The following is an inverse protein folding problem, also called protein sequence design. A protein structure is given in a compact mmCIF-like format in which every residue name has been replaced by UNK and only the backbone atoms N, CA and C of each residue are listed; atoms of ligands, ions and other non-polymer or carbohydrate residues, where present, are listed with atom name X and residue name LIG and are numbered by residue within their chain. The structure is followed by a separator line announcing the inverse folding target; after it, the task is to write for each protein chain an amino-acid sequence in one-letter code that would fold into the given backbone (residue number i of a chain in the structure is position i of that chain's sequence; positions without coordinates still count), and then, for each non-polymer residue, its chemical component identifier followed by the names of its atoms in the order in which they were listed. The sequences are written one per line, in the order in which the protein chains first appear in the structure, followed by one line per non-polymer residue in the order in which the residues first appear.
data_IF_999379118489
#
_entry.id   IF_999379118489
#
_cell.length_a   1.000
_cell.length_b   1.000
_cell.length_c   1.000
_cell.angle_alpha   90.00
_cell.angle_beta   90.00
_cell.angle_gamma   90.00
#
_symmetry.space_group_name_H-M   'P 1'
#
loop_
_entity.id
_entity.type
_entity.pdbx_description
1 polymer ?
#
# COMPACT_ATOMS: atom_id res chain seq x y z
N UNK A 1 4.07 5.59 -11.96
CA UNK A 1 3.30 4.04 -12.07
C UNK A 1 4.71 3.47 -11.97
N UNK A 2 4.97 2.92 -11.29
CA UNK A 2 6.20 1.85 -10.70
C UNK A 2 6.18 0.75 -11.96
N UNK A 3 5.52 -0.23 -12.25
CA UNK A 3 5.80 -1.52 -13.22
C UNK A 3 4.76 -1.60 -14.54
N UNK A 4 4.53 -0.42 -14.68
CA UNK A 4 2.88 -0.28 -16.24
C UNK A 4 2.58 -1.08 -15.80
N UNK A 5 1.40 -1.54 -14.43
CA UNK A 5 0.27 -2.16 -14.23
C UNK A 5 0.01 -1.33 -13.15
N UNK A 6 -1.73 -1.91 -12.76
CA UNK A 6 -2.78 -0.74 -12.46
C UNK A 6 -3.72 -1.85 -11.90
N UNK A 7 -3.29 -1.90 -10.18
CA UNK A 7 -4.38 -2.79 -9.60
C UNK A 7 -4.89 -3.54 -9.65
N UNK A 8 -6.11 -2.50 -9.78
CA UNK A 8 -7.77 -2.98 -9.82
C UNK A 8 -8.30 -3.73 -11.60
N UNK A 9 -7.26 -2.85 -12.92
CA UNK A 9 -7.84 -3.34 -13.59
C UNK A 9 -6.78 -4.30 -14.50
N UNK A 10 -5.62 -4.76 -14.16
CA UNK A 10 -4.89 -5.82 -14.55
C UNK A 10 -4.62 -6.94 -13.42
N UNK A 11 -4.60 -7.04 -12.28
CA UNK A 11 -4.36 -8.04 -11.47
C UNK A 11 -5.78 -8.38 -9.81
N UNK A 12 -5.97 -7.60 -9.28
CA UNK A 12 -6.14 -7.57 -7.95
C UNK A 12 -7.25 -8.16 -8.10
N UNK A 13 -8.29 -8.58 -8.96
CA UNK A 13 -9.67 -9.25 -8.98
C UNK A 13 -9.42 -10.83 -9.28
N UNK A 14 -8.27 -11.05 -9.67
CA UNK A 14 -7.77 -12.47 -9.87
C UNK A 14 -7.08 -12.97 -8.63
N UNK A 15 -6.46 -12.14 -7.98
CA UNK A 15 -5.39 -12.59 -6.89
C UNK A 15 -6.45 -12.74 -5.24
N UNK A 16 -7.21 -11.54 -5.33
CA UNK A 16 -8.12 -11.58 -4.07
C UNK A 16 -9.04 -12.69 -3.48
N UNK A 17 -9.68 -13.77 -4.63
CA UNK A 17 -10.12 -14.95 -3.80
C UNK A 17 -9.21 -15.56 -3.71
N UNK A 18 -7.95 -15.77 -3.27
CA UNK A 18 -6.53 -16.33 -2.99
C UNK A 18 -5.77 -15.64 -1.82
N UNK A 19 -6.55 -14.57 -1.67
CA UNK A 19 -5.67 -13.85 -0.59
C UNK A 19 -6.29 -13.87 1.15
N UNK A 20 -5.06 -14.57 1.75
CA UNK A 20 -5.15 -14.72 3.57
C UNK A 20 -4.71 -13.37 3.96
N UNK A 21 -3.69 -12.81 3.12
CA UNK A 21 -2.78 -11.45 3.77
C UNK A 21 -2.26 -11.00 2.74
N UNK A 22 -2.59 -8.96 2.83
CA UNK A 22 -2.26 -8.45 1.83
C UNK A 22 -0.92 -7.40 2.80
N UNK A 23 0.23 -7.23 2.10
CA UNK A 23 1.21 -6.11 2.59
C UNK A 23 1.21 -4.93 1.72
N UNK A 24 0.56 -3.36 1.91
CA UNK A 24 0.38 -2.17 1.63
C UNK A 24 1.98 -1.62 1.69
N UNK A 25 1.93 -0.79 0.54
CA UNK A 25 3.06 0.24 0.45
C UNK A 25 2.70 0.82 -0.98
N UNK A 26 3.02 2.14 -1.63
CA UNK A 26 3.22 2.69 -2.62
C UNK A 26 4.18 3.23 -3.26
N UNK A 27 4.69 3.31 -4.31
CA UNK A 27 6.17 4.11 -4.89
C UNK A 27 5.45 5.52 -5.61
N UNK A 28 6.72 6.39 -5.44
CA UNK A 28 6.61 6.99 -6.56
C UNK A 28 8.41 7.61 -6.99
N UNK A 29 8.48 8.10 -8.26
CA UNK A 29 9.92 8.19 -9.13
C UNK A 29 10.80 6.66 -8.29
N UNK A 30 10.20 5.76 -8.70
CA UNK A 30 11.21 4.57 -8.25
C UNK A 30 11.71 4.65 -6.91
N UNK A 31 11.04 5.11 -5.85
CA UNK A 31 11.30 5.44 -4.45
C UNK A 31 9.69 4.37 -3.87
N UNK A 32 9.61 3.73 -2.78
CA UNK A 32 8.68 3.19 -1.78
C UNK A 32 8.40 4.31 -1.19
N UNK A 33 7.07 4.51 -0.65
CA UNK A 33 6.53 5.82 -0.27
C UNK A 33 5.26 4.94 0.55
N UNK A 34 4.84 5.65 1.71
CA UNK A 34 3.60 5.23 1.98
C UNK A 34 2.11 5.14 1.37
N UNK A 35 1.47 4.52 1.79
CA UNK A 35 0.18 3.81 0.89
C UNK A 35 -0.64 5.41 0.29
N UNK A 36 -0.95 5.45 -0.25
CA UNK A 36 -1.39 6.87 -0.77
C UNK A 36 -1.11 7.56 -1.38
N UNK A 37 0.69 7.65 -1.41
CA UNK A 37 1.96 8.70 -1.03
C UNK A 37 2.19 8.68 -2.70
N UNK A 38 1.90 7.74 -3.53
CA UNK A 38 2.77 7.28 -5.09
C UNK A 38 1.75 7.02 -6.07
N UNK A 39 2.01 6.68 -6.66
CA UNK A 39 1.61 6.61 -8.49
C UNK A 39 0.51 5.11 -8.37
N UNK A 40 0.32 4.36 -7.36
CA UNK A 40 -0.42 2.81 -7.46
C UNK A 40 -1.82 3.05 -7.39
N UNK A 41 -2.29 4.07 -7.25
CA UNK A 41 -3.89 3.81 -7.38
C UNK A 41 -4.41 3.45 -6.14
N UNK A 42 -3.83 3.59 -5.06
CA UNK A 42 -4.15 3.04 -3.91
C UNK A 42 -6.07 3.00 -3.61
N UNK A 43 -6.46 4.34 -3.61
CA UNK A 43 -7.78 4.36 -3.24
C UNK A 43 -8.71 3.81 -4.01
N UNK A 44 -8.58 3.47 -5.39
CA UNK A 44 -8.97 2.59 -6.14
C UNK A 44 -9.00 0.95 -5.45
N UNK A 45 -7.70 0.82 -5.01
CA UNK A 45 -7.77 -0.63 -4.92
C UNK A 45 -8.23 -0.81 -3.36
N UNK A 46 -8.17 -0.01 -2.78
CA UNK A 46 -8.59 0.22 -1.50
C UNK A 46 -10.73 -0.26 -1.25
N UNK A 47 -10.91 0.84 -2.33
CA UNK A 47 -12.57 0.52 -2.62
C UNK A 47 -12.51 -1.20 -3.06
N UNK A 48 -11.80 -1.68 -3.95
CA UNK A 48 -11.83 -2.80 -4.62
C UNK A 48 -11.88 -3.63 -3.52
N UNK A 49 -10.89 -3.59 -2.03
CA UNK A 49 -11.34 -4.65 -1.35
C UNK A 49 -12.31 -4.64 -0.28
N UNK A 50 -12.90 -3.45 -0.21
CA UNK A 50 -13.92 -3.19 0.92
C UNK A 50 -14.72 -4.61 1.19
N UNK A 51 -14.79 -5.95 0.75
CA UNK A 51 -15.38 -6.92 0.75
C UNK A 51 -14.13 -7.85 0.69
N UNK A 52 -13.24 -7.60 0.60
CA UNK A 52 -12.02 -8.52 1.05
C UNK A 52 -11.85 -8.69 2.94
N UNK A 53 -11.57 -9.73 3.48
CA UNK A 53 -12.06 -9.84 4.93
C UNK A 53 -10.80 -10.05 5.26
N UNK A 54 -9.81 -10.59 4.69
CA UNK A 54 -8.58 -10.79 5.31
C UNK A 54 -7.58 -9.37 6.11
N UNK A 55 -6.55 -9.75 6.71
CA UNK A 55 -5.52 -9.19 7.20
C UNK A 55 -4.68 -8.63 6.26
N UNK A 56 -4.58 -7.18 6.09
CA UNK A 56 -3.49 -6.12 6.14
C UNK A 56 -2.00 -5.70 6.79
N UNK A 57 -1.41 -5.81 6.23
CA UNK A 57 -0.19 -5.71 6.76
C UNK A 57 0.45 -4.39 6.88
N UNK A 58 1.05 -3.32 7.18
CA UNK A 58 1.72 -2.04 6.65
C UNK A 58 3.35 -2.41 6.40
N UNK A 59 3.54 -2.27 5.28
CA UNK A 59 5.20 -2.64 5.41
C UNK A 59 6.03 -0.80 5.65
N UNK A 60 6.31 -0.91 6.47
CA UNK A 60 7.23 1.01 6.98
C UNK A 60 8.68 0.97 6.69
N UNK A 61 9.33 -0.19 5.86
CA UNK A 61 10.26 0.02 5.36
C UNK A 61 10.46 1.09 4.02
N UNK A 62 10.45 2.31 4.39
CA UNK A 62 10.44 3.77 3.62
C UNK A 62 11.86 4.42 3.52
N UNK A 63 13.03 3.48 4.31
CA UNK A 63 14.06 4.47 4.37
C UNK A 63 15.19 3.44 4.31
N UNK A 64 16.02 3.15 3.06
CA UNK A 64 16.60 2.76 2.76
C UNK A 64 17.64 1.55 3.09
N UNK A 65 17.06 0.24 2.02
CA UNK A 65 17.81 -1.44 2.26
C UNK A 65 19.19 -0.95 2.07
N UNK A 66 19.52 -0.42 3.24
CA UNK A 66 21.20 -1.19 3.09
C UNK A 66 21.12 -2.45 2.74
N UNK A 67 22.81 -2.30 2.47
CA UNK A 67 23.05 -4.49 2.44
C UNK A 67 22.73 -5.16 3.19
N UNK A 68 22.71 -4.71 4.73
CA UNK A 68 22.62 -5.04 6.10
C UNK A 68 21.42 -5.36 6.75
N UNK A 69 20.10 -4.67 5.62
CA UNK A 69 18.50 -4.90 6.24
C UNK A 69 17.95 -3.37 6.57
N UNK A 70 17.04 -3.02 6.08
CA UNK A 70 16.10 -1.78 6.09
C UNK A 70 16.00 -1.17 8.05
N UNK A 71 16.12 -0.49 8.11
CA UNK A 71 15.32 -0.11 9.84
C UNK A 71 14.71 0.80 9.28
N UNK A 72 13.41 0.69 10.36
CA UNK A 72 11.80 1.33 10.00
C UNK A 72 11.64 2.16 10.89
N UNK A 73 11.91 1.86 12.34
CA UNK A 73 12.07 2.97 13.52
C UNK A 73 10.30 3.04 13.52
N UNK A 74 10.03 3.93 15.07
CA UNK A 74 8.96 3.94 15.53
C UNK A 74 8.72 5.14 14.16
N UNK A 75 9.06 6.22 13.95
CA UNK A 75 8.46 7.47 13.31
C UNK A 75 8.23 6.69 11.80
N UNK A 76 8.91 5.79 11.64
CA UNK A 76 8.05 6.03 9.70
C UNK A 76 7.24 4.69 9.80
N UNK A 77 6.91 3.75 10.96
CA UNK A 77 5.77 3.24 11.04
C UNK A 77 4.59 4.37 11.36
N UNK A 78 5.05 5.35 12.82
CA UNK A 78 3.65 6.04 12.86
C UNK A 78 3.41 7.00 11.49
N UNK A 79 4.33 7.04 10.62
CA UNK A 79 4.02 8.32 9.18
C UNK A 79 3.16 6.88 8.54
N UNK A 80 3.56 5.44 8.38
CA UNK A 80 3.05 4.79 7.36
C UNK A 80 1.62 4.45 8.03
N UNK A 81 1.39 4.57 9.00
CA UNK A 81 0.23 3.98 10.12
C UNK A 81 -0.98 5.36 9.40
N UNK A 82 -0.56 6.78 9.59
CA UNK A 82 -1.23 7.90 9.74
C UNK A 82 -1.52 8.00 7.58
N UNK A 83 -0.49 7.88 7.09
CA UNK A 83 -1.14 7.45 5.55
C UNK A 83 -1.90 6.34 5.36
N UNK A 84 -2.10 5.35 6.09
CA UNK A 84 -2.79 4.36 5.20
C UNK A 84 -4.57 4.82 6.40
N UNK A 85 -4.55 5.24 7.08
CA UNK A 85 -5.93 6.16 8.03
C UNK A 85 -6.28 6.91 6.64
N UNK A 86 -5.66 7.88 6.39
CA UNK A 86 -5.75 9.04 5.10
C UNK A 86 -6.11 8.84 4.13
N UNK A 87 -5.66 7.71 3.37
CA UNK A 87 -5.94 6.74 2.62
C UNK A 87 -7.40 6.19 2.60
N UNK A 88 -8.12 5.08 3.55
CA UNK A 88 -9.06 4.94 4.13
C UNK A 88 -10.09 6.21 4.23
N UNK A 89 -9.84 7.34 4.65
CA UNK A 89 -11.47 8.20 4.89
C UNK A 89 -11.53 9.16 3.71
N UNK A 90 -10.03 8.67 2.64
CA UNK A 90 -10.48 9.61 1.62
C UNK A 90 -11.05 8.35 0.47
N UNK A 91 -11.11 7.30 0.59
CA UNK A 91 -11.82 6.34 -0.12
C UNK A 91 -13.32 5.93 0.42
N UNK A 92 -13.45 5.75 1.43
CA UNK A 92 -14.97 6.40 2.22
C UNK A 92 -16.01 7.21 1.44
N UNK A 93 -15.26 8.64 0.98
CA UNK A 93 -15.76 10.14 0.95
C UNK A 93 -16.18 9.77 -0.66
N UNK A 94 -16.07 9.35 -1.39
CA UNK A 94 -16.26 9.37 -2.78
C UNK A 94 -17.59 8.27 -3.31
#
# INVERSE_FOLDING_TARGET
MLIGYRPVEDWLGWIVPHLDTLHIKDAKDGAVVPAGQGDGQMSEAFRFLEAWDGNLAIEPHLTHAGAAGGFTGVELFGHAVRALRELQEESESL
#
